data_IF_741315535908
#
_entry.id   IF_741315535908
#
_cell.length_a   1.000
_cell.length_b   1.000
_cell.length_c   1.000
_cell.angle_alpha   90.00
_cell.angle_beta   90.00
_cell.angle_gamma   90.00
#
_symmetry.space_group_name_H-M   'P 1'
#
loop_
_entity.id
_entity.type
_entity.pdbx_description
1 polymer ?
#
# COMPACT_ATOMS: atom_id res chain seq x y z
N UNK A 1 18.18 -2.89 -3.43
CA UNK A 1 16.62 -1.55 -3.43
C UNK A 1 16.37 -0.93 -2.55
N UNK A 2 16.25 -1.36 -1.50
CA UNK A 2 15.18 -0.40 0.35
C UNK A 2 16.95 0.35 0.53
N UNK A 3 18.03 -0.68 0.27
CA UNK A 3 19.56 0.15 1.08
C UNK A 3 20.35 1.39 0.18
N UNK A 4 19.81 0.99 -1.60
CA UNK A 4 20.20 1.44 -2.19
C UNK A 4 20.01 3.56 -2.54
N UNK A 5 18.95 3.26 -2.42
CA UNK A 5 17.89 4.53 -2.63
C UNK A 5 18.14 5.93 -1.73
N UNK A 6 18.57 5.56 -0.20
CA UNK A 6 18.90 6.31 0.41
C UNK A 6 20.66 6.54 0.23
N UNK A 7 21.37 5.96 -0.35
CA UNK A 7 22.99 6.37 -0.98
C UNK A 7 23.24 6.84 -2.31
N UNK A 8 22.12 7.66 -2.52
CA UNK A 8 21.87 8.25 -3.82
C UNK A 8 21.80 7.63 -4.79
N UNK A 9 21.80 6.10 -5.23
CA UNK A 9 22.01 5.24 -6.48
C UNK A 9 20.72 5.58 -8.00
N UNK A 10 19.92 6.47 -7.04
CA UNK A 10 18.77 7.21 -8.20
C UNK A 10 17.29 6.66 -7.94
N UNK A 11 16.40 6.51 -8.23
CA UNK A 11 14.76 6.48 -8.38
C UNK A 11 15.08 4.46 -8.20
N UNK A 12 13.46 4.51 -7.22
CA UNK A 12 12.59 3.21 -7.20
C UNK A 12 11.61 3.49 -7.13
N UNK A 13 10.80 2.55 -7.34
CA UNK A 13 9.31 2.28 -6.96
C UNK A 13 9.70 1.00 -5.73
N UNK A 14 9.04 1.36 -4.53
CA UNK A 14 8.81 0.56 -3.56
C UNK A 14 7.76 0.35 -2.73
N UNK A 15 7.21 -0.37 -2.24
CA UNK A 15 5.72 -1.13 -1.49
C UNK A 15 5.95 0.44 -0.41
N UNK A 16 4.83 0.93 -0.08
CA UNK A 16 4.66 2.19 0.90
C UNK A 16 4.83 1.79 2.30
N UNK A 17 4.84 0.64 2.50
CA UNK A 17 5.11 -0.43 4.14
C UNK A 17 7.02 0.41 4.09
N UNK A 18 7.27 -0.47 3.23
CA UNK A 18 8.75 -0.08 2.92
C UNK A 18 9.82 1.32 3.32
N UNK A 19 8.96 2.04 2.63
CA UNK A 19 9.28 3.66 2.75
C UNK A 19 8.57 4.98 3.83
N UNK A 20 7.57 3.99 4.26
CA UNK A 20 6.98 4.87 5.80
C UNK A 20 7.74 5.82 6.23
N UNK A 21 8.75 5.09 6.95
CA UNK A 21 9.29 5.47 8.43
C UNK A 21 10.55 6.79 7.55
N UNK A 22 11.06 6.38 6.48
CA UNK A 22 12.30 6.94 5.85
C UNK A 22 11.36 8.49 4.65
N UNK A 23 9.95 8.31 4.55
CA UNK A 23 9.28 9.17 4.35
C UNK A 23 8.77 10.06 5.06
N UNK A 24 8.73 9.61 6.40
CA UNK A 24 8.27 10.27 7.50
C UNK A 24 10.22 11.15 8.61
N UNK A 25 10.88 10.78 7.83
CA UNK A 25 12.53 11.11 8.56
C UNK A 25 12.79 11.78 7.76
N UNK A 26 12.32 12.10 6.73
CA UNK A 26 12.78 13.14 5.43
C UNK A 26 14.28 12.47 4.74
N UNK A 27 13.99 11.12 4.89
CA UNK A 27 15.55 10.43 4.29
C UNK A 27 14.93 10.38 2.20
N UNK A 28 13.90 9.99 2.59
CA UNK A 28 13.29 10.03 1.01
C UNK A 28 12.25 10.92 0.50
N UNK A 29 12.03 11.20 -0.67
CA UNK A 29 11.45 12.12 -0.96
C UNK A 29 10.72 11.19 -2.08
N UNK A 30 9.08 11.72 -2.60
CA UNK A 30 8.61 10.78 -3.42
C UNK A 30 8.41 11.57 -4.79
N UNK A 31 9.02 10.85 -5.63
CA UNK A 31 8.97 11.27 -7.35
C UNK A 31 8.05 10.79 -8.25
N UNK A 32 7.65 11.70 -9.06
CA UNK A 32 6.42 11.40 -10.19
C UNK A 32 5.19 10.85 -9.68
N UNK A 33 4.86 11.46 -8.17
CA UNK A 33 3.34 10.98 -7.64
C UNK A 33 2.36 11.05 -8.51
N UNK A 34 1.75 12.07 -9.78
CA UNK A 34 0.98 12.09 -11.00
C UNK A 34 0.78 10.48 -11.43
N UNK A 35 2.14 9.41 -11.34
CA UNK A 35 1.89 8.37 -12.27
C UNK A 35 2.02 7.34 -11.29
N UNK A 36 1.61 7.07 -10.18
CA UNK A 36 2.06 6.04 -9.10
C UNK A 36 0.53 5.32 -9.75
N UNK A 37 0.61 4.14 -9.86
CA UNK A 37 -0.41 2.93 -9.95
C UNK A 37 -1.60 3.15 -8.70
N UNK A 38 -2.74 3.09 -9.17
CA UNK A 38 -3.90 3.33 -7.84
C UNK A 38 -4.01 1.96 -7.00
N UNK A 39 -4.19 1.00 -7.76
CA UNK A 39 -3.90 -0.55 -7.04
C UNK A 39 -2.82 -0.90 -6.73
N UNK A 40 -2.51 -1.39 -4.86
CA UNK A 40 -1.41 -2.11 -4.93
C UNK A 40 -1.63 -2.23 -3.36
N UNK A 41 -3.15 -2.94 -3.39
CA UNK A 41 -3.49 -3.62 -1.78
C UNK A 41 -2.69 -5.38 -2.03
N UNK A 42 -2.32 -5.40 -0.48
CA UNK A 42 -2.00 -6.85 -0.11
C UNK A 42 -3.55 -7.36 0.05
N UNK A 43 -2.89 -8.76 -0.23
CA UNK A 43 -4.24 -10.06 -0.82
C UNK A 43 -3.45 -11.13 0.34
N UNK A 44 -4.63 -11.75 1.49
CA UNK A 44 -4.32 -13.01 1.97
C UNK A 44 -5.17 -13.62 1.18
N UNK A 45 -4.50 -15.13 0.40
CA UNK A 45 -5.41 -15.55 -0.56
C UNK A 45 -5.46 -17.13 0.25
N UNK A 46 -6.60 -17.72 0.05
CA UNK A 46 -6.81 -19.03 0.73
C UNK A 46 -7.91 -19.36 -0.82
N UNK A 47 -8.14 -21.38 -0.44
CA UNK A 47 -8.77 -22.25 -1.46
C UNK A 47 -10.38 -21.91 -1.20
N UNK A 48 -11.10 -21.53 -0.55
CA UNK A 48 -12.24 -21.77 -0.56
C UNK A 48 -12.85 -20.68 0.55
N UNK A 49 -14.12 -20.01 0.70
CA UNK A 49 -14.75 -19.19 1.42
C UNK A 49 -15.33 -20.07 2.38
N UNK A 50 -16.37 -21.01 1.52
CA UNK A 50 -16.88 -21.92 2.07
C UNK A 50 -16.78 -22.86 3.21
N UNK A 51 -15.51 -23.61 3.01
CA UNK A 51 -14.79 -24.81 3.92
C UNK A 51 -13.80 -24.42 4.61
N UNK A 52 -13.81 -23.00 4.87
CA UNK A 52 -12.62 -22.37 5.68
C UNK A 52 -12.18 -22.78 7.31
N UNK A 53 -11.43 -23.36 7.61
CA UNK A 53 -10.97 -24.15 9.27
C UNK A 53 -10.89 -22.46 9.84
N UNK A 54 -11.57 -22.98 11.07
CA UNK A 54 -11.64 -21.99 11.85
C UNK A 54 -9.84 -21.01 12.68
N UNK A 55 -9.63 -21.50 12.64
CA UNK A 55 -7.84 -21.53 12.65
C UNK A 55 -7.64 -20.34 11.67
N UNK A 56 -8.24 -20.70 10.20
CA UNK A 56 -7.56 -19.57 9.12
C UNK A 56 -8.50 -18.12 9.18
N UNK A 57 -9.68 -18.53 9.67
CA UNK A 57 -10.56 -17.46 10.20
C UNK A 57 -9.77 -16.50 10.85
N UNK A 58 -9.67 -17.26 12.08
CA UNK A 58 -9.12 -16.10 13.08
C UNK A 58 -7.59 -15.53 12.92
N UNK A 59 -6.87 -16.12 12.23
CA UNK A 59 -5.45 -15.73 11.40
C UNK A 59 -5.79 -14.64 10.97
N UNK A 60 -6.55 -14.55 9.77
CA UNK A 60 -7.05 -13.49 8.61
C UNK A 60 -7.87 -12.48 9.46
N UNK A 61 -8.62 -12.74 10.76
CA UNK A 61 -9.22 -11.41 11.26
C UNK A 61 -7.93 -10.93 12.16
N UNK A 62 -7.12 -11.39 12.71
CA UNK A 62 -6.18 -11.46 13.93
C UNK A 62 -5.50 -10.14 12.82
N UNK A 63 -4.74 -10.70 11.56
CA UNK A 63 -3.82 -10.36 10.48
C UNK A 63 -4.32 -8.70 10.43
N UNK A 64 -5.86 -8.84 9.56
CA UNK A 64 -6.29 -7.53 9.17
C UNK A 64 -6.35 -7.07 10.20
N UNK A 65 -6.79 -6.81 11.76
CA UNK A 65 -6.44 -6.19 12.41
C UNK A 65 -5.45 -5.18 12.82
N UNK A 66 -4.41 -6.03 13.06
CA UNK A 66 -3.10 -5.89 12.97
C UNK A 66 -2.40 -4.65 11.42
N UNK A 67 -2.72 -5.40 11.05
CA UNK A 67 -2.24 -4.46 9.68
C UNK A 67 -2.76 -3.28 9.50
N UNK A 68 -4.27 -3.17 9.65
CA UNK A 68 -5.10 -1.68 9.87
C UNK A 68 -4.30 -0.71 11.08
N UNK A 69 -3.88 -1.45 12.33
CA UNK A 69 -3.07 -0.67 13.33
C UNK A 69 -1.59 -0.16 12.76
N UNK A 70 -1.11 -0.55 11.53
CA UNK A 70 0.36 -0.06 11.12
C UNK A 70 -0.04 1.06 10.45
N UNK A 71 -0.80 1.53 10.18
CA UNK A 71 -1.26 2.99 9.38
C UNK A 71 -0.55 3.29 8.13
N UNK A 72 -0.60 2.42 6.90
CA UNK A 72 0.66 2.05 6.51
C UNK A 72 0.47 2.70 5.04
N UNK A 73 -0.84 4.01 5.02
CA UNK A 73 -1.56 5.03 4.20
C UNK A 73 -0.84 6.42 3.72
N UNK A 74 0.82 6.17 3.91
CA UNK A 74 1.81 7.36 3.65
C UNK A 74 2.05 7.81 2.44
N UNK A 75 1.22 6.95 1.67
CA UNK A 75 0.88 7.46 -0.36
C UNK A 75 -0.39 8.50 -0.37
N UNK A 76 -1.00 8.13 0.97
CA UNK A 76 -2.58 8.81 0.34
C UNK A 76 -2.58 10.16 0.13
N UNK A 77 -1.58 10.94 0.89
CA UNK A 77 -1.55 12.84 0.37
C UNK A 77 -1.05 12.89 -1.07
N UNK A 78 -0.37 11.73 -1.79
CA UNK A 78 0.07 11.82 -3.26
C UNK A 78 -0.64 11.76 -4.05
N UNK A 79 -2.09 11.19 -3.51
CA UNK A 79 -2.79 10.99 -4.86
C UNK A 79 -3.95 11.25 -4.96
N UNK A 80 -3.94 12.52 -3.93
CA UNK A 80 -5.02 13.25 -3.77
C UNK A 80 -5.50 14.47 -5.15
N UNK A 81 -4.77 13.93 -6.24
CA UNK A 81 -5.39 14.90 -7.21
C UNK A 81 -6.22 13.80 -8.39
N UNK A 82 -5.72 12.74 -8.05
CA UNK A 82 -6.93 11.97 -9.23
C UNK A 82 -8.07 10.93 -8.68
N UNK A 83 -8.65 11.32 -7.42
CA UNK A 83 -9.94 11.15 -6.91
C UNK A 83 -10.71 12.10 -7.06
N UNK A 84 -10.74 13.11 -7.78
CA UNK A 84 -11.80 14.12 -8.32
C UNK A 84 -12.43 13.64 -10.04
N UNK A 85 -11.34 12.16 -10.46
CA UNK A 85 -11.49 12.11 -11.69
C UNK A 85 -12.43 10.25 -12.00
N UNK A 86 -12.42 9.80 -10.48
CA UNK A 86 -12.63 8.48 -10.40
C UNK A 86 -14.26 8.23 -10.37
N UNK A 87 -15.04 8.94 -10.37
CA UNK A 87 -16.45 9.40 -9.92
C UNK A 87 -17.45 9.33 -10.83
N UNK A 88 -17.07 9.50 -12.14
CA UNK A 88 -17.81 9.59 -13.41
C UNK A 88 -18.06 8.26 -14.54
N UNK A 89 -17.35 7.05 -13.81
CA UNK A 89 -17.20 5.87 -15.28
C UNK A 89 -17.27 4.45 -14.20
N UNK A 90 -18.98 4.15 -13.89
CA UNK A 90 -19.38 3.15 -13.81
C UNK A 90 -20.99 3.02 -13.76
N UNK A 91 -21.41 3.38 -15.05
CA UNK A 91 -22.40 2.63 -15.95
C UNK A 91 -22.48 2.87 -16.97
N UNK A 92 -22.64 1.18 -17.48
CA UNK A 92 -23.05 0.47 -18.12
C UNK A 92 -22.97 -1.09 -17.86
#
# INVERSE_FOLDING_TARGET
>A
MLQAVPNGAGIAQMAGYQVRDHLASNELVVALAKHVPEDRGHYICYLSRQHLPTRIRIFVDFMTEQIRALDLNCMTRFNQDLTVASSTGWAA
#
